data_IF_169200540728
#
_entry.id   IF_169200540728
#
_cell.length_a   1.000
_cell.length_b   1.000
_cell.length_c   1.000
_cell.angle_alpha   90.00
_cell.angle_beta   90.00
_cell.angle_gamma   90.00
#
_symmetry.space_group_name_H-M   'P 1'
#
loop_
_entity.id
_entity.type
_entity.pdbx_description
1 polymer ?
#
# COMPACT_ATOMS: atom_id res chain seq x y z
N UNK A 1 11.99 11.38 -17.54
CA UNK A 1 11.19 11.26 -17.87
C UNK A 1 10.63 10.71 -16.61
N UNK A 2 9.85 11.88 -15.61
CA UNK A 2 9.01 11.13 -14.50
C UNK A 2 7.99 10.84 -14.85
N UNK A 3 7.71 9.57 -14.65
CA UNK A 3 6.81 8.87 -15.18
C UNK A 3 6.34 8.76 -13.14
N UNK A 4 4.88 9.63 -13.71
CA UNK A 4 4.48 9.89 -12.44
C UNK A 4 3.68 7.94 -12.14
N UNK A 5 3.78 7.50 -11.00
CA UNK A 5 2.60 6.44 -10.91
C UNK A 5 1.49 6.46 -10.76
N UNK A 6 1.01 5.25 -11.58
CA UNK A 6 -0.67 5.75 -12.11
C UNK A 6 -1.08 5.03 -11.14
N UNK A 7 -1.94 5.39 -10.68
CA UNK A 7 -3.08 5.30 -9.13
C UNK A 7 -3.74 4.25 -9.35
N UNK A 8 -4.43 4.24 -10.46
CA UNK A 8 -4.72 2.65 -10.75
C UNK A 8 -4.45 1.53 -10.85
N UNK A 9 -2.87 1.22 -11.19
CA UNK A 9 -2.38 0.10 -11.42
C UNK A 9 -1.30 0.30 -9.90
N UNK A 10 -1.17 1.30 -9.16
CA UNK A 10 -1.04 0.94 -7.93
C UNK A 10 -2.19 0.63 -6.68
N UNK A 11 -3.27 0.93 -6.93
CA UNK A 11 -4.54 0.23 -6.67
C UNK A 11 -4.70 -1.27 -6.43
N UNK A 12 -4.27 -1.66 -7.98
CA UNK A 12 -4.74 -3.12 -8.52
C UNK A 12 -3.53 -3.92 -7.73
N UNK A 13 -2.63 -2.93 -7.57
CA UNK A 13 -0.96 -3.56 -7.17
C UNK A 13 -1.38 -3.57 -5.24
N UNK A 14 -1.98 -2.93 -4.26
CA UNK A 14 -2.50 -2.82 -3.05
C UNK A 14 -3.23 -3.88 -3.16
N UNK A 15 -4.41 -4.08 -3.97
CA UNK A 15 -5.15 -5.07 -3.87
C UNK A 15 -4.43 -6.28 -3.53
N UNK A 16 -3.72 -6.46 -5.27
CA UNK A 16 -3.08 -7.70 -5.22
C UNK A 16 -1.72 -8.47 -3.97
N UNK A 17 -1.43 -7.58 -3.57
CA UNK A 17 -0.23 -8.30 -2.54
C UNK A 17 -1.01 -7.95 -1.02
N UNK A 18 -2.35 -7.08 -0.81
CA UNK A 18 -3.19 -7.24 0.13
C UNK A 18 -3.63 -9.42 -0.12
N UNK A 19 -3.72 -9.38 -1.27
CA UNK A 19 -4.75 -10.93 -0.94
C UNK A 19 -3.73 -11.95 -0.95
N UNK A 20 -2.57 -11.62 -1.70
CA UNK A 20 -1.18 -12.78 -1.61
C UNK A 20 -0.73 -13.03 -0.20
N UNK A 21 -0.61 -11.85 1.15
CA UNK A 21 -0.71 -11.71 2.37
C UNK A 21 -1.31 -12.74 3.06
N UNK A 22 -2.77 -12.30 2.96
CA UNK A 22 -3.87 -12.86 3.47
C UNK A 22 -4.12 -14.69 3.52
N UNK A 23 -3.64 -14.70 1.69
CA UNK A 23 -3.78 -16.04 1.50
C UNK A 23 -2.60 -16.69 2.29
N UNK A 24 -1.84 -16.46 2.39
CA UNK A 24 -0.80 -17.20 2.81
C UNK A 24 -0.93 -17.46 4.71
N UNK A 25 -1.96 -16.77 5.16
CA UNK A 25 -2.67 -17.07 6.71
C UNK A 25 -4.19 -17.88 6.33
N UNK A 26 -3.97 -19.15 6.99
CA UNK A 26 -4.98 -20.22 7.18
C UNK A 26 -6.61 -19.52 7.53
N UNK A 27 -6.39 -19.05 8.77
CA UNK A 27 -7.75 -18.55 9.41
C UNK A 27 -7.90 -16.82 9.03
N UNK A 28 -7.37 -16.22 7.66
CA UNK A 28 -7.35 -15.17 7.53
C UNK A 28 -8.14 -14.39 5.87
N UNK A 29 -9.14 -14.23 6.03
CA UNK A 29 -9.74 -14.28 5.10
C UNK A 29 -9.44 -13.55 3.93
N UNK A 30 -10.13 -14.13 2.27
CA UNK A 30 -9.62 -12.73 1.47
C UNK A 30 -10.11 -10.87 1.35
N UNK A 31 -9.04 -10.34 1.77
CA UNK A 31 -9.85 -9.13 1.81
C UNK A 31 -10.31 -8.29 0.51
N UNK A 32 -11.22 -7.28 0.76
CA UNK A 32 -11.69 -6.55 -0.34
C UNK A 32 -11.11 -4.98 -0.15
N UNK A 33 -11.07 -4.52 1.11
CA UNK A 33 -10.22 -3.25 1.38
C UNK A 33 -9.30 -3.06 2.80
N UNK A 34 -9.06 -2.17 2.93
CA UNK A 34 -7.83 -1.81 4.35
C UNK A 34 -8.45 -2.18 5.31
N UNK A 35 -10.14 -1.49 5.51
CA UNK A 35 -10.73 -2.28 6.56
C UNK A 35 -10.86 -3.47 7.00
N UNK A 36 -10.49 -4.61 5.99
CA UNK A 36 -10.50 -6.21 6.29
C UNK A 36 -9.20 -6.28 6.87
N UNK A 37 -8.35 -5.46 7.08
CA UNK A 37 -6.87 -6.48 7.62
C UNK A 37 -7.06 -5.83 8.61
N UNK A 38 -6.15 -6.92 9.99
CA UNK A 38 -5.83 -6.97 10.82
C UNK A 38 -4.46 -6.36 10.98
N UNK A 39 -3.49 -5.79 12.31
CA UNK A 39 -2.71 -4.74 12.24
C UNK A 39 -1.32 -5.69 11.48
N UNK A 40 -1.30 -6.72 11.50
CA UNK A 40 -0.19 -7.82 11.58
C UNK A 40 0.37 -7.67 9.62
N UNK A 41 -1.15 -7.84 9.05
CA UNK A 41 -1.18 -8.02 7.90
C UNK A 41 -1.01 -6.92 7.25
N UNK A 42 -1.60 -5.69 8.06
CA UNK A 42 -1.23 -4.27 7.41
C UNK A 42 0.45 -4.06 7.23
N UNK A 43 0.95 -4.23 8.32
CA UNK A 43 1.96 -3.50 8.42
C UNK A 43 2.81 -4.85 7.22
N UNK A 44 2.62 -6.17 7.08
CA UNK A 44 3.44 -6.90 5.57
C UNK A 44 3.37 -6.26 4.43
N UNK A 45 1.68 -5.93 4.06
CA UNK A 45 1.32 -5.03 2.91
C UNK A 45 2.20 -3.74 2.72
N UNK A 46 2.60 -3.07 4.19
CA UNK A 46 3.25 -1.86 3.71
C UNK A 46 4.59 -2.23 3.18
N UNK A 47 5.47 -2.91 4.15
CA UNK A 47 7.05 -3.43 3.42
C UNK A 47 6.81 -3.71 2.33
N UNK A 48 6.02 -4.73 1.69
CA UNK A 48 5.91 -5.34 0.47
C UNK A 48 5.67 -3.71 0.04
N UNK A 49 5.04 -3.13 -0.34
CA UNK A 49 4.90 -1.95 -1.38
C UNK A 49 5.67 -0.71 -1.07
N UNK A 50 6.40 -0.89 0.18
CA UNK A 50 7.78 0.37 0.07
C UNK A 50 8.50 -0.57 -0.57
N UNK A 51 8.86 -1.71 -0.81
CA UNK A 51 10.15 -2.44 -1.20
C UNK A 51 9.88 -2.54 -2.96
N UNK A 52 8.25 -2.46 -3.79
CA UNK A 52 8.01 -2.25 -4.96
C UNK A 52 8.00 -1.23 -5.27
N UNK A 53 7.62 -0.18 -4.33
CA UNK A 53 7.94 1.46 -4.92
C UNK A 53 9.07 2.42 -4.83
N UNK A 54 9.87 1.52 -3.74
CA UNK A 54 10.99 2.54 -3.31
C UNK A 54 10.49 3.59 -2.43
N UNK A 55 9.78 3.52 -1.69
CA UNK A 55 9.13 4.29 -0.62
C UNK A 55 9.18 4.10 0.22
N UNK A 56 8.96 5.55 1.74
CA UNK A 56 8.30 4.83 2.80
C UNK A 56 7.31 5.69 3.43
N UNK A 57 6.74 4.68 3.75
CA UNK A 57 5.20 4.62 3.88
C UNK A 57 5.08 4.38 5.55
N UNK A 58 5.44 3.92 6.32
CA UNK A 58 5.42 3.82 7.35
C UNK A 58 4.98 4.86 8.41
N UNK A 59 6.07 6.18 8.21
CA UNK A 59 5.77 7.38 8.64
C UNK A 59 4.73 8.04 8.28
N UNK A 60 4.25 8.31 7.23
CA UNK A 60 2.84 8.00 6.67
C UNK A 60 1.95 7.31 7.10
N UNK A 61 1.53 6.42 7.64
CA UNK A 61 0.48 5.81 8.18
C UNK A 61 0.16 5.89 9.34
N UNK A 62 0.77 7.38 10.20
CA UNK A 62 0.79 7.36 11.75
C UNK A 62 -0.54 7.82 11.83
N UNK A 63 -0.66 8.89 10.75
CA UNK A 63 -2.64 9.53 10.44
C UNK A 63 -3.15 9.28 9.40
N UNK A 64 -2.98 7.97 8.44
CA UNK A 64 -3.75 7.20 8.32
C UNK A 64 -4.78 6.65 8.78
N UNK A 65 -6.18 7.43 8.13
CA UNK A 65 -7.32 6.44 8.48
C UNK A 65 -8.35 5.95 7.42
N UNK A 66 -7.59 5.83 6.27
CA UNK A 66 -8.33 5.34 4.77
C UNK A 66 -8.95 3.63 5.10
N UNK A 67 -9.96 3.48 5.14
CA UNK A 67 -10.47 1.87 4.71
C UNK A 67 -10.82 1.28 3.77
N UNK A 68 -10.21 1.83 2.04
CA UNK A 68 -9.88 1.55 0.75
C UNK A 68 -8.38 1.39 0.34
N UNK A 69 -8.64 0.06 -0.27
CA UNK A 69 -7.01 -0.25 -1.14
C UNK A 69 -6.76 1.55 -1.94
N UNK A 70 -7.54 2.17 -2.97
CA UNK A 70 -7.04 3.34 -3.63
C UNK A 70 -6.48 4.59 -2.71
N UNK A 71 -7.52 4.66 -1.47
CA UNK A 71 -6.53 5.77 -0.53
C UNK A 71 -5.45 5.67 0.01
N UNK A 72 -5.06 4.09 0.46
CA UNK A 72 -3.80 3.64 0.50
C UNK A 72 -2.69 3.71 -0.82
N UNK A 73 -3.29 3.57 -2.21
CA UNK A 73 -2.36 4.22 -2.95
C UNK A 73 -2.33 5.47 -3.36
N UNK A 74 -3.53 6.25 -2.76
CA UNK A 74 -3.16 7.99 -3.05
C UNK A 74 -1.68 8.44 -1.88
N UNK A 75 -1.62 7.56 -1.00
CA UNK A 75 -0.07 7.90 -0.12
C UNK A 75 0.43 7.58 -0.58
N UNK A 76 1.00 6.17 -1.29
CA UNK A 76 2.14 5.75 -2.26
C UNK A 76 2.87 6.50 -3.09
N UNK A 77 1.25 6.90 -4.50
CA UNK A 77 1.88 8.04 -5.47
C UNK A 77 2.30 9.41 -4.80
N UNK A 78 2.18 9.99 -3.85
CA UNK A 78 2.29 10.97 -3.02
C UNK A 78 3.57 10.82 -2.29
N UNK A 79 3.78 9.59 -1.73
CA UNK A 79 5.03 9.21 -0.61
C UNK A 79 6.29 8.95 -2.57
N UNK A 80 5.66 8.82 -3.34
CA UNK A 80 7.05 8.37 -4.78
C UNK A 80 7.06 9.88 -5.18
N UNK A 81 6.22 10.72 -5.38
CA UNK A 81 6.04 12.61 -6.07
C UNK A 81 7.47 12.90 -4.89
N UNK A 82 7.02 12.78 -3.97
CA UNK A 82 8.24 13.70 -2.67
C UNK A 82 9.32 12.66 -2.80
N UNK A 83 9.85 11.75 -2.77
CA UNK A 83 11.28 11.27 -2.98
C UNK A 83 11.72 11.48 -3.87
N UNK A 84 10.98 11.82 -5.44
CA UNK A 84 11.70 12.24 -6.15
C UNK A 84 12.10 13.57 -6.35
N UNK A 85 11.20 14.71 -5.44
CA UNK A 85 11.86 15.97 -4.84
C UNK A 85 13.22 16.21 -4.17
N UNK A 86 13.18 15.35 -3.72
CA UNK A 86 14.20 15.28 -2.59
C UNK A 86 15.79 14.68 -3.20
N UNK A 87 15.78 13.96 -4.06
CA UNK A 87 17.18 13.73 -4.75
C UNK A 87 17.38 14.77 -6.36
#
# INVERSE_FOLDING_TARGET
>A
MTETLDKHVVTETVAATAKMICAEQPDVPEPNSVADLDSFSMVQIILELENIYHVRLLESLEEFDGAEFSELADVIVESAARNQNQG
#
